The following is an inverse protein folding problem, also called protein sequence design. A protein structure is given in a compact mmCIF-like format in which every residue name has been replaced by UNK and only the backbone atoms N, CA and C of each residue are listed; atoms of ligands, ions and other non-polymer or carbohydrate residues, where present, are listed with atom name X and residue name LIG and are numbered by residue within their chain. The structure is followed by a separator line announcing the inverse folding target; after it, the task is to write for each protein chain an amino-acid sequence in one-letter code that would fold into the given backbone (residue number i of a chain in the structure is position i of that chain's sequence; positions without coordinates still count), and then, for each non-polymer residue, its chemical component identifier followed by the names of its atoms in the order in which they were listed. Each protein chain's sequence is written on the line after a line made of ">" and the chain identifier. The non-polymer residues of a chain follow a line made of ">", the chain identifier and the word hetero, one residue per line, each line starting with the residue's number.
data_IF_587784660880
#
_entry.id   IF_587784660880
#
_cell.length_a   1.000
_cell.length_b   1.000
_cell.length_c   1.000
_cell.angle_alpha   90.00
_cell.angle_beta   90.00
_cell.angle_gamma   90.00
#
_symmetry.space_group_name_H-M   'P 1'
#
loop_
_entity.id
_entity.type
_entity.pdbx_description
1 polymer ?
#
# COMPACT_ATOMS: atom_id res chain seq x y z
N UNK A 1 -16.56 6.52 -3.32
CA UNK A 1 -16.85 7.37 -4.41
C UNK A 1 -15.08 8.21 -4.90
N UNK A 2 -14.82 8.84 -5.77
CA UNK A 2 -13.89 9.29 -6.48
C UNK A 2 -14.54 10.84 -6.97
N UNK A 3 -13.61 11.87 -6.42
CA UNK A 3 -14.11 13.24 -6.65
C UNK A 3 -12.62 13.43 -6.86
N UNK A 4 -12.49 14.20 -8.17
CA UNK A 4 -10.96 14.75 -9.07
C UNK A 4 -9.67 13.78 -8.12
N UNK A 5 -9.14 14.45 -7.79
CA UNK A 5 -7.56 13.82 -6.89
C UNK A 5 -7.98 13.90 -5.49
N UNK A 6 -9.27 13.14 -4.86
CA UNK A 6 -9.16 12.79 -3.79
C UNK A 6 -10.09 11.46 -4.12
N UNK A 7 -9.74 10.54 -3.27
CA UNK A 7 -10.58 9.04 -2.76
C UNK A 7 -11.64 9.14 -1.56
N UNK A 8 -12.50 8.65 -1.67
CA UNK A 8 -13.64 8.75 -0.15
C UNK A 8 -14.13 7.17 0.03
N UNK A 9 -13.95 7.34 1.31
CA UNK A 9 -14.78 5.95 1.31
C UNK A 9 -16.12 5.84 1.22
N UNK A 10 -17.08 5.02 1.40
CA UNK A 10 -18.21 4.88 1.50
C UNK A 10 -18.90 5.43 1.78
N UNK A 11 -18.62 5.71 3.01
CA UNK A 11 -19.00 6.90 4.33
C UNK A 11 -18.67 8.20 4.41
N UNK A 12 -18.02 8.40 3.11
CA UNK A 12 -17.86 10.23 2.68
C UNK A 12 -16.57 10.60 3.47
N UNK A 13 -15.83 9.78 4.22
CA UNK A 13 -14.41 10.18 4.77
C UNK A 13 -13.70 10.19 3.49
N UNK A 14 -12.32 11.04 3.87
CA UNK A 14 -10.87 10.95 2.51
C UNK A 14 -9.84 10.25 3.00
N UNK A 15 -10.07 8.89 2.00
CA UNK A 15 -9.40 8.14 2.32
C UNK A 15 -7.70 8.66 1.39
N UNK A 16 -7.51 8.80 0.64
CA UNK A 16 -6.52 9.40 -0.11
C UNK A 16 -6.42 10.45 -0.81
N UNK A 17 -5.48 11.10 -1.31
CA UNK A 17 -5.11 12.13 -2.39
C UNK A 17 -4.13 11.91 -3.24
N UNK A 18 -4.50 11.61 -4.37
CA UNK A 18 -3.34 11.57 -5.40
C UNK A 18 -2.85 12.81 -5.83
N UNK A 19 -1.23 13.08 -5.94
CA UNK A 19 -0.79 14.08 -6.73
C UNK A 19 0.13 14.14 -7.84
N UNK A 20 -0.25 12.78 -8.58
CA UNK A 20 0.43 12.18 -9.51
C UNK A 20 1.81 11.65 -9.41
N UNK A 21 2.49 12.15 -8.57
CA UNK A 21 4.43 11.86 -7.82
C UNK A 21 3.67 11.30 -6.74
N UNK A 22 3.17 11.18 -6.11
CA UNK A 22 3.11 10.85 -4.52
C UNK A 22 1.41 10.67 -4.41
N UNK A 23 1.46 10.12 -3.32
CA UNK A 23 -0.24 9.41 -2.93
C UNK A 23 0.27 9.22 -1.40
N UNK A 24 -1.10 10.04 -0.60
CA UNK A 24 -0.73 10.72 0.65
C UNK A 24 -2.01 10.55 1.35
N UNK A 25 -2.44 9.47 2.20
CA UNK A 25 -3.50 9.25 3.18
C UNK A 25 -3.42 9.62 4.57
N UNK A 26 -4.48 10.03 5.04
CA UNK A 26 -4.51 9.86 6.63
C UNK A 26 -4.92 8.89 7.46
N UNK A 27 -5.34 7.96 6.59
CA UNK A 27 -5.94 6.82 7.18
C UNK A 27 -4.55 5.66 7.02
N UNK A 28 -4.93 5.03 8.01
CA UNK A 28 -4.20 3.71 8.40
C UNK A 28 -4.88 1.96 8.02
N UNK A 29 -5.82 2.83 7.29
CA UNK A 29 -6.76 1.65 6.47
C UNK A 29 -5.76 0.76 5.47
N UNK A 30 -6.20 -0.65 6.32
CA UNK A 30 -5.06 -1.62 4.93
C UNK A 30 -5.78 -1.74 3.57
N UNK A 31 -7.21 -1.77 3.69
CA UNK A 31 -7.47 -1.42 2.24
C UNK A 31 -7.18 -0.52 1.98
N UNK A 32 -7.40 1.12 2.02
CA UNK A 32 -6.45 2.04 1.05
C UNK A 32 -4.92 1.89 1.28
N UNK A 33 -3.84 1.02 2.22
CA UNK A 33 -3.14 1.03 1.61
C UNK A 33 -2.80 0.24 -0.07
N UNK A 34 -3.43 -0.87 0.57
CA UNK A 34 -3.68 -1.65 -0.87
C UNK A 34 -3.92 -1.30 -2.39
N UNK A 35 -5.43 -0.23 -2.13
CA UNK A 35 -5.47 0.59 -3.37
C UNK A 35 -4.49 1.74 -3.74
N UNK A 36 -3.55 2.55 -2.52
CA UNK A 36 -2.51 3.01 -2.82
C UNK A 36 -1.45 1.96 -3.65
N UNK A 37 -0.95 1.09 -3.53
CA UNK A 37 -0.46 0.28 -4.13
C UNK A 37 -0.78 -0.30 -5.29
N UNK A 38 -1.89 -1.11 -5.84
CA UNK A 38 -2.78 -1.28 -6.59
C UNK A 38 -2.29 0.06 -7.61
N UNK A 39 -2.85 1.40 -7.26
CA UNK A 39 -2.96 2.47 -7.81
C UNK A 39 -0.79 2.33 -8.56
N UNK A 40 0.17 2.53 -7.79
CA UNK A 40 1.51 2.83 -7.87
C UNK A 40 1.96 1.60 -9.15
N UNK A 41 0.97 0.31 -9.08
CA UNK A 41 1.19 -1.02 -9.88
C UNK A 41 0.69 -0.58 -11.38
N UNK A 42 -0.47 0.23 -11.13
CA UNK A 42 -0.82 0.06 -12.36
C UNK A 42 -0.26 1.33 -13.09
N UNK A 43 0.32 2.36 -12.59
CA UNK A 43 1.28 3.27 -13.18
C UNK A 43 2.68 2.72 -13.57
N UNK A 44 2.87 1.57 -13.15
CA UNK A 44 4.41 1.22 -13.85
C UNK A 44 5.21 1.49 -12.97
N UNK A 45 4.53 1.86 -11.57
CA UNK A 45 5.91 2.02 -10.73
C UNK A 45 6.56 0.24 -10.60
N UNK A 46 8.22 0.56 -10.00
CA UNK A 46 8.97 -0.41 -9.69
C UNK A 46 9.63 -0.10 -7.90
N UNK A 47 9.45 1.07 -7.65
CA UNK A 47 9.55 1.14 -6.31
C UNK A 47 8.75 2.56 -5.70
N UNK A 48 8.30 2.30 -4.46
CA UNK A 48 8.10 3.49 -3.20
C UNK A 48 8.38 3.29 -2.05
N UNK A 49 8.39 4.69 -1.57
CA UNK A 49 8.93 5.11 -0.33
C UNK A 49 7.65 5.15 0.23
N UNK A 50 8.00 4.62 1.65
CA UNK A 50 6.63 4.55 2.69
C UNK A 50 7.44 5.60 3.95
N UNK A 51 6.18 6.32 4.66
CA UNK A 51 6.93 7.27 5.93
C UNK A 51 4.97 7.13 6.20
N UNK A 52 5.82 7.37 7.63
CA UNK A 52 3.99 7.08 8.56
C UNK A 52 4.91 6.37 9.64
N UNK A 53 3.51 6.18 10.67
CA UNK A 53 3.87 4.82 11.74
C UNK A 53 4.33 3.84 11.32
N UNK A 54 5.20 3.05 12.08
CA UNK A 54 5.25 1.81 12.11
C UNK A 54 4.57 0.82 11.28
N UNK A 55 3.17 0.69 12.07
CA UNK A 55 2.03 -0.01 11.17
C UNK A 55 1.75 0.41 10.15
N UNK A 56 1.57 1.42 9.68
CA UNK A 56 1.55 1.83 7.85
C UNK A 56 2.69 1.04 7.58
N UNK A 57 3.80 1.54 8.32
CA UNK A 57 4.83 1.19 6.88
C UNK A 57 4.83 -0.97 6.47
N UNK A 58 4.57 -1.13 7.64
CA UNK A 58 4.54 -2.79 8.01
C UNK A 58 3.26 -3.01 6.40
N UNK A 59 2.13 -2.93 6.62
CA UNK A 59 1.24 -2.61 6.13
C UNK A 59 1.40 -2.30 4.66
N UNK A 60 1.84 -0.95 3.93
CA UNK A 60 2.32 -1.02 3.45
C UNK A 60 3.18 -1.35 2.50
N UNK A 61 4.12 -2.16 3.03
CA UNK A 61 5.68 -2.97 2.70
C UNK A 61 4.65 -4.00 2.19
N UNK A 62 4.31 -4.74 3.18
CA UNK A 62 3.28 -6.32 2.97
C UNK A 62 2.43 -5.96 1.12
N UNK A 63 1.86 -5.17 1.52
CA UNK A 63 0.69 -4.82 0.14
C UNK A 63 2.01 -4.54 -0.85
N UNK A 64 2.86 -3.81 -1.01
CA UNK A 64 3.90 -3.76 -2.07
C UNK A 64 4.80 -4.93 -2.54
N UNK A 65 5.10 -5.33 -1.78
CA UNK A 65 6.12 -6.75 -1.90
C UNK A 65 5.00 -7.86 -2.58
N UNK A 66 3.43 -8.02 -2.15
CA UNK A 66 2.52 -8.64 -2.63
C UNK A 66 2.34 -8.34 -4.34
N UNK A 67 2.22 -7.34 -4.70
CA UNK A 67 2.54 -6.65 -5.51
C UNK A 67 3.86 -6.14 -6.77
N UNK A 68 4.40 -6.94 -5.92
CA UNK A 68 5.76 -7.07 -6.93
C UNK A 68 6.88 -5.13 -6.49
N UNK A 69 6.34 -4.58 -5.98
CA UNK A 69 7.19 -3.55 -5.92
C UNK A 69 8.09 -3.25 -5.11
N UNK A 70 9.45 -2.97 -5.28
CA UNK A 70 10.50 -2.50 -4.27
C UNK A 70 9.59 -1.47 -2.86
N UNK A 71 10.02 -1.45 -1.79
CA UNK A 71 9.86 -1.05 -0.62
C UNK A 71 10.75 0.34 0.05
N UNK A 72 11.06 1.13 0.37
CA UNK A 72 11.83 1.86 0.75
C UNK A 72 11.43 2.64 2.54
N UNK A 73 12.00 2.63 3.20
CA UNK A 73 12.05 3.30 4.49
C UNK A 73 10.92 2.28 5.45
N UNK A 74 11.35 1.26 5.33
CA UNK A 74 10.83 0.06 6.36
C UNK A 74 11.60 -1.07 6.13
N UNK A 75 12.12 -1.64 7.35
CA UNK A 75 13.27 -2.93 7.67
C UNK A 75 12.53 -3.66 8.22
N UNK A 76 12.03 -5.00 7.11
CA UNK A 76 11.31 -6.05 7.62
C UNK A 76 12.04 -6.71 8.64
N UNK A 77 11.46 -7.42 9.30
CA UNK A 77 11.84 -8.23 10.40
C UNK A 77 12.11 -9.60 9.78
N UNK A 78 12.40 -10.92 10.26
CA UNK A 78 12.31 -12.09 9.72
C UNK A 78 10.74 -12.64 9.93
N UNK A 79 9.98 -12.30 11.18
CA UNK A 79 8.36 -11.94 10.97
C UNK A 79 7.69 -11.98 10.05
N UNK A 80 8.13 -10.52 9.63
CA UNK A 80 7.59 -9.79 8.41
C UNK A 80 7.55 -10.62 7.36
N UNK A 81 8.93 -10.95 6.98
CA UNK A 81 9.49 -12.00 6.30
C UNK A 81 8.68 -13.07 5.78
N UNK A 82 8.42 -13.92 6.71
CA UNK A 82 7.25 -15.22 7.18
C UNK A 82 6.10 -14.83 6.71
N UNK A 83 5.69 -13.76 6.71
CA UNK A 83 4.46 -13.20 7.06
C UNK A 83 3.98 -12.73 5.24
N UNK A 84 4.78 -12.46 4.87
CA UNK A 84 4.89 -12.28 3.16
C UNK A 84 5.27 -13.38 2.31
N UNK A 85 6.07 -14.18 3.16
CA UNK A 85 5.84 -15.33 2.73
C UNK A 85 5.01 -16.37 2.65
N UNK A 86 4.31 -16.62 3.69
CA UNK A 86 2.93 -17.56 3.70
C UNK A 86 1.80 -16.50 2.83
N UNK A 87 1.57 -15.30 2.72
CA UNK A 87 0.59 -14.16 1.85
C UNK A 87 1.04 -14.58 0.74
N UNK A 88 2.34 -14.98 0.06
CA UNK A 88 1.97 -14.97 -1.21
C UNK A 88 1.62 -16.47 -1.52
N UNK A 89 2.02 -17.37 -0.58
CA UNK A 89 1.62 -19.04 -1.28
C UNK A 89 0.58 -18.89 -1.19
N UNK A 90 -0.65 -18.16 -0.49
CA UNK A 90 -1.81 -18.33 -0.55
C UNK A 90 -3.03 -17.59 -1.80
N UNK A 91 -2.06 -16.51 -2.45
CA UNK A 91 -2.22 -15.43 -3.35
C UNK A 91 -1.95 -16.22 -4.62
N UNK A 92 -0.99 -17.02 -5.25
CA UNK A 92 -0.54 -18.18 -6.41
C UNK A 92 -1.45 -19.29 -6.41
N UNK A 93 -2.59 -19.22 -5.68
CA UNK A 93 -3.37 -20.93 -6.24
C UNK A 93 -4.96 -20.11 -6.55
N UNK A 94 -4.56 -18.99 -7.68
CA UNK A 94 -5.92 -18.53 -7.99
C UNK A 94 -5.56 -18.33 -9.43
#
# INVERSE_FOLDING_TARGET
>A
MQVGKHYYFADGARAFTDRGGRLTTPSENTEVIRSLVAIAESRGWSEITVRGTERFRKDAWLAARLAGLKVRGFRPTEFEQAHLVRSLSREGGR
#
